data_IF_533529187996
#
_entry.id   IF_533529187996
#
_cell.length_a   1.000
_cell.length_b   1.000
_cell.length_c   1.000
_cell.angle_alpha   90.00
_cell.angle_beta   90.00
_cell.angle_gamma   90.00
#
_symmetry.space_group_name_H-M   'P 1'
#
loop_
_entity.id
_entity.type
_entity.pdbx_description
1 polymer ?
#
# COMPACT_ATOMS: atom_id res chain seq x y z
N UNK A 1 17.36 -8.29 -6.09
CA UNK A 1 16.27 -7.42 -5.56
C UNK A 1 15.36 -7.60 -6.10
N UNK A 2 14.02 -8.22 -5.83
CA UNK A 2 12.63 -8.03 -6.14
C UNK A 2 11.88 -6.95 -6.41
N UNK A 3 11.07 -6.05 -6.75
CA UNK A 3 10.59 -4.95 -7.13
C UNK A 3 8.76 -5.41 -7.43
N UNK A 4 8.53 -4.28 -7.24
CA UNK A 4 6.75 -4.16 -7.36
C UNK A 4 6.33 -2.88 -8.28
N UNK A 5 5.06 -3.16 -8.43
CA UNK A 5 4.39 -1.56 -9.28
C UNK A 5 3.96 -1.39 -8.39
N UNK A 6 3.28 0.30 -7.89
CA UNK A 6 2.50 0.70 -7.31
C UNK A 6 1.87 1.91 -7.18
N UNK A 7 0.51 1.85 -7.04
CA UNK A 7 -0.23 3.56 -7.33
C UNK A 7 0.50 4.85 -6.23
N UNK A 8 1.66 5.14 -6.55
CA UNK A 8 2.09 6.27 -6.01
C UNK A 8 1.56 7.60 -5.80
N UNK A 9 1.08 7.72 -4.67
CA UNK A 9 0.34 9.62 -5.11
C UNK A 9 1.84 10.62 -4.59
N UNK A 10 2.08 11.50 -5.04
CA UNK A 10 3.27 12.24 -4.83
C UNK A 10 2.53 14.25 -4.95
N UNK A 11 3.15 15.28 -4.45
CA UNK A 11 2.58 16.26 -4.80
C UNK A 11 4.09 17.31 -4.99
N UNK A 12 4.03 17.85 -6.08
CA UNK A 12 5.27 18.83 -7.00
C UNK A 12 3.97 20.17 -7.30
N UNK A 13 4.89 21.08 -6.90
CA UNK A 13 4.73 22.59 -7.45
C UNK A 13 2.98 22.58 -7.02
N UNK A 14 2.58 22.31 -5.56
CA UNK A 14 0.86 21.83 -5.02
C UNK A 14 0.20 21.01 -6.03
N UNK A 15 0.35 20.63 -6.67
CA UNK A 15 -0.28 19.62 -7.32
C UNK A 15 -0.34 18.42 -7.37
N UNK A 16 -1.33 17.71 -7.32
CA UNK A 16 -1.25 16.13 -6.75
C UNK A 16 -0.95 15.25 -8.13
N UNK A 17 -0.40 14.32 -8.34
CA UNK A 17 -0.36 13.51 -8.92
C UNK A 17 -0.43 12.12 -8.11
N UNK A 18 -1.25 11.10 -9.36
CA UNK A 18 -1.08 9.79 -9.09
C UNK A 18 -0.66 8.78 -10.10
N UNK A 19 0.51 7.92 -9.70
CA UNK A 19 1.41 7.35 -11.21
C UNK A 19 1.50 5.76 -11.02
N UNK A 20 1.44 5.10 -11.84
CA UNK A 20 1.61 3.69 -11.55
C UNK A 20 3.59 4.15 -11.45
N UNK A 21 3.96 3.46 -10.36
CA UNK A 21 5.48 3.64 -10.16
C UNK A 21 6.03 2.44 -9.78
N UNK A 22 7.45 1.65 -10.13
CA UNK A 22 8.26 0.98 -10.38
C UNK A 22 8.84 0.97 -8.35
N UNK A 23 8.80 0.15 -7.73
CA UNK A 23 9.40 0.42 -5.95
C UNK A 23 9.95 -0.70 -5.72
N UNK A 24 10.83 -1.06 -5.08
CA UNK A 24 11.73 -1.81 -4.57
C UNK A 24 11.27 -2.25 -3.20
N UNK A 25 11.29 -3.39 -3.04
CA UNK A 25 11.18 -4.07 -1.58
C UNK A 25 11.90 -3.20 -0.47
N UNK A 26 12.75 -2.67 -0.41
CA UNK A 26 13.30 -1.54 0.13
C UNK A 26 12.50 -0.48 0.62
N UNK A 27 10.94 0.05 -0.12
CA UNK A 27 10.12 0.81 0.20
C UNK A 27 9.02 0.25 1.10
N UNK A 28 9.07 -1.09 1.30
CA UNK A 28 7.84 -1.37 1.80
C UNK A 28 7.70 -0.78 3.25
N UNK A 29 8.75 -0.66 4.00
CA UNK A 29 9.21 0.19 5.17
C UNK A 29 9.33 -0.96 6.39
N UNK A 30 8.70 -0.75 7.87
CA UNK A 30 8.87 -1.52 8.72
C UNK A 30 7.68 -2.45 8.86
N UNK A 31 7.86 -4.32 8.83
CA UNK A 31 6.82 -4.90 9.08
C UNK A 31 7.36 -6.23 9.65
N UNK A 32 6.33 -7.32 9.29
CA UNK A 32 7.03 -8.72 9.61
C UNK A 32 6.20 -9.99 8.83
N UNK A 33 5.78 -9.59 7.92
CA UNK A 33 4.98 -10.06 7.13
C UNK A 33 5.12 -9.58 5.72
N UNK A 34 5.48 -10.06 4.55
CA UNK A 34 5.46 -9.25 3.44
C UNK A 34 4.23 -10.51 2.17
N UNK A 35 3.53 -9.13 1.60
CA UNK A 35 2.44 -10.03 1.45
C UNK A 35 2.36 -9.59 -0.30
N UNK A 36 2.42 -10.49 -1.56
CA UNK A 36 1.93 -10.24 -2.55
C UNK A 36 0.92 -10.22 -2.86
N UNK A 37 0.39 -9.00 -2.96
CA UNK A 37 -1.06 -8.31 -2.98
C UNK A 37 -1.56 -9.01 -4.52
N UNK A 38 -2.82 -9.88 -4.72
CA UNK A 38 -3.55 -9.97 -6.09
C UNK A 38 -4.64 -8.98 -5.88
N UNK A 39 -5.34 -8.71 -5.18
CA UNK A 39 -6.60 -7.98 -5.62
C UNK A 39 -6.84 -6.76 -4.28
N UNK A 40 -7.26 -5.89 -4.43
CA UNK A 40 -7.82 -4.67 -3.84
C UNK A 40 -8.86 -4.13 -4.01
N UNK A 41 -9.90 -3.09 -3.24
CA UNK A 41 -10.97 -2.66 -3.28
C UNK A 41 -10.78 -0.87 -4.27
N UNK A 42 -11.53 -0.56 -4.50
CA UNK A 42 -11.64 0.84 -4.48
C UNK A 42 -13.21 1.45 -3.55
N UNK A 43 -13.14 1.90 -2.55
CA UNK A 43 -13.69 2.91 -1.59
C UNK A 43 -13.68 4.39 -1.81
N UNK A 44 -14.84 5.06 -1.14
CA UNK A 44 -14.81 6.35 -1.29
C UNK A 44 -13.22 6.97 -0.40
N UNK A 45 -12.82 6.58 0.06
CA UNK A 45 -11.78 6.81 1.15
C UNK A 45 -10.15 6.74 0.34
N UNK A 46 -10.45 6.05 -0.72
CA UNK A 46 -9.33 6.11 -1.99
C UNK A 46 -9.58 7.03 -3.08
N UNK A 47 -11.09 6.90 -3.14
CA UNK A 47 -11.16 8.53 -3.97
C UNK A 47 -11.05 9.73 -3.21
N UNK A 48 -10.94 9.77 -1.58
CA UNK A 48 -10.53 11.22 -0.92
C UNK A 48 -8.79 11.26 -1.18
N UNK A 49 -8.10 10.00 -0.96
CA UNK A 49 -6.80 10.47 -1.24
C UNK A 49 -6.25 10.34 -2.99
N UNK A 50 -6.81 10.17 -3.32
CA UNK A 50 -6.52 10.23 -4.94
C UNK A 50 -7.25 11.72 -5.32
N UNK A 51 -7.92 11.98 -4.64
CA UNK A 51 -8.27 13.68 -5.23
C UNK A 51 -7.75 14.87 -4.14
N UNK A 52 -6.59 14.23 -3.20
CA UNK A 52 -6.07 15.06 -2.01
C UNK A 52 -7.16 15.67 -1.08
N UNK A 53 -8.11 14.95 -0.86
CA UNK A 53 -9.25 15.59 0.34
C UNK A 53 -9.00 14.35 1.58
N UNK A 54 -8.63 13.31 1.76
CA UNK A 54 -8.40 12.70 2.62
C UNK A 54 -8.05 13.31 3.98
N UNK A 55 -8.30 14.16 4.79
CA UNK A 55 -7.63 14.47 6.39
C UNK A 55 -6.53 14.05 6.55
N UNK A 56 -5.42 14.37 6.71
CA UNK A 56 -3.96 14.23 7.25
C UNK A 56 -3.33 13.05 7.18
N UNK A 57 -3.87 12.91 5.40
CA UNK A 57 -2.75 12.80 4.67
C UNK A 57 -1.30 12.99 4.43
N UNK A 58 -0.43 11.74 4.03
CA UNK A 58 1.07 12.22 4.34
C UNK A 58 1.87 11.69 2.65
N UNK A 59 2.13 12.81 2.05
CA UNK A 59 2.87 11.80 0.21
C UNK A 59 4.02 12.12 1.19
N UNK A 60 5.05 11.10 0.10
CA UNK A 60 4.10 10.57 -1.20
C UNK A 60 3.34 9.08 -0.58
N UNK A 61 2.20 8.61 -1.06
CA UNK A 61 1.29 7.53 -0.53
C UNK A 61 1.59 6.71 -1.27
N UNK A 62 1.19 5.34 -0.88
CA UNK A 62 0.06 3.89 -1.61
C UNK A 62 -0.90 4.09 -1.12
N UNK A 63 -2.13 4.51 -2.05
CA UNK A 63 -3.45 4.47 -1.13
C UNK A 63 -3.90 2.87 -1.43
N UNK A 64 -5.27 2.77 -0.17
CA UNK A 64 -5.76 1.53 -0.57
C UNK A 64 -5.05 1.00 0.91
N UNK A 65 -6.44 0.47 1.39
CA UNK A 65 -7.15 0.18 2.73
C UNK A 65 -7.36 -1.13 2.80
N UNK A 66 -7.39 -1.70 1.68
CA UNK A 66 -7.57 -3.26 1.39
C UNK A 66 -6.75 -3.96 0.54
N UNK A 67 -6.49 -5.09 0.72
CA UNK A 67 -5.91 -5.97 -0.04
C UNK A 67 -6.64 -7.60 0.26
N UNK A 68 -6.62 -8.26 -0.74
CA UNK A 68 -6.32 -9.99 -0.64
C UNK A 68 -4.90 -10.11 -1.60
N UNK A 69 -4.28 -11.28 -0.87
CA UNK A 69 -3.11 -11.95 -1.62
C UNK A 69 -2.35 -12.83 -0.71
N UNK A 70 -1.19 -13.23 -1.26
CA UNK A 70 -0.47 -14.70 -0.68
C UNK A 70 0.69 -13.80 0.08
N UNK A 71 1.38 -14.43 1.15
CA UNK A 71 2.26 -14.00 2.28
C UNK A 71 3.46 -15.04 1.35
N UNK A 72 4.40 -13.90 0.64
CA UNK A 72 5.76 -14.32 0.60
C UNK A 72 6.62 -14.35 1.48
N UNK A 73 6.87 -13.77 2.65
CA UNK A 73 7.81 -14.11 3.83
C UNK A 73 6.85 -13.85 4.62
N UNK A 74 7.43 -14.23 6.36
CA UNK A 74 6.97 -13.99 7.20
C UNK A 74 8.31 -14.23 8.55
N UNK A 75 7.95 -13.42 9.50
CA UNK A 75 8.81 -13.70 10.84
C UNK A 75 7.85 -13.85 11.82
N UNK A 76 6.19 -13.53 11.84
CA UNK A 76 5.31 -13.49 12.76
C UNK A 76 4.84 -14.84 12.82
N UNK A 77 5.00 -15.71 13.80
CA UNK A 77 4.92 -17.22 13.95
C UNK A 77 3.03 -17.88 14.12
N UNK A 78 2.16 -16.94 13.45
CA UNK A 78 0.93 -17.36 13.52
C UNK A 78 0.35 -16.76 11.81
N UNK A 79 1.52 -16.40 10.90
CA UNK A 79 1.11 -16.41 9.37
C UNK A 79 2.30 -16.75 8.51
N UNK A 80 1.98 -17.74 8.02
CA UNK A 80 2.86 -18.88 7.39
C UNK A 80 3.05 -18.36 5.96
N UNK A 81 4.63 -18.48 5.10
CA UNK A 81 4.81 -18.11 4.14
C UNK A 81 4.06 -19.16 3.33
N UNK A 82 3.35 -19.02 2.19
CA UNK A 82 2.28 -19.36 1.21
C UNK A 82 0.81 -19.24 1.89
N UNK A 83 0.77 -18.49 2.78
CA UNK A 83 -0.55 -18.11 3.03
C UNK A 83 -1.85 -17.38 2.49
N UNK A 84 -3.13 -17.62 1.96
CA UNK A 84 -3.59 -16.67 1.40
C UNK A 84 -4.50 -15.72 2.63
N UNK A 85 -3.95 -14.37 2.90
CA UNK A 85 -4.39 -13.21 3.72
C UNK A 85 -5.26 -12.22 3.08
N UNK A 86 -6.33 -11.63 4.09
CA UNK A 86 -7.21 -9.97 3.35
C UNK A 86 -6.84 -9.40 4.15
N UNK A 87 -6.90 -8.42 4.47
CA UNK A 87 -6.81 -6.63 5.36
C UNK A 87 -7.73 -6.02 4.47
N UNK A 88 -8.52 -4.98 6.25
CA UNK A 88 -9.20 -4.32 5.69
C UNK A 88 -8.63 -3.65 6.59
N UNK A 89 -8.36 -2.07 6.57
CA UNK A 89 -8.36 -1.24 7.71
C UNK A 89 -7.04 -1.13 8.40
N UNK A 90 -6.73 -1.22 9.38
CA UNK A 90 -5.19 -0.84 10.80
C UNK A 90 -4.30 0.54 9.93
N UNK A 91 -4.93 1.44 9.39
CA UNK A 91 -3.94 2.50 8.90
C UNK A 91 -3.04 2.00 7.71
N UNK A 92 -3.42 0.79 6.94
CA UNK A 92 -3.06 0.65 5.44
C UNK A 92 -3.61 1.75 4.64
N UNK A 93 -2.58 2.79 3.95
CA UNK A 93 -3.00 3.21 2.67
C UNK A 93 -3.05 4.28 3.25
N UNK A 94 -2.75 4.88 4.35
CA UNK A 94 -2.66 5.98 5.36
C UNK A 94 -1.44 6.87 5.06
N UNK A 95 -0.18 6.31 5.82
CA UNK A 95 1.02 6.70 5.86
C UNK A 95 2.30 6.37 5.41
N UNK A 96 2.59 5.49 4.44
CA UNK A 96 3.37 4.98 4.08
C UNK A 96 3.32 5.29 2.12
N UNK A 97 3.98 5.15 1.32
CA UNK A 97 4.71 5.00 0.12
C UNK A 97 4.56 3.48 -0.37
#
# INVERSE_FOLDING_TARGET
MSGYNAMLLTRAGGELSAAWTPMQDIDLGDGDVTVRVTHSTLNYKDGLALTGRLPGMRLPLVPGIDFAGTVLASEHARIAPGEDVILNGWGCGERRP
#
